data_IF_158497798950
#
_entry.id   IF_158497798950
#
_cell.length_a   1.000
_cell.length_b   1.000
_cell.length_c   1.000
_cell.angle_alpha   90.00
_cell.angle_beta   90.00
_cell.angle_gamma   90.00
#
_symmetry.space_group_name_H-M   'P 1'
#
loop_
_entity.id
_entity.type
_entity.pdbx_description
1 polymer ?
#
# COMPACT_ATOMS: atom_id res chain seq x y z
N UNK A 1 -37.60 2.75 -46.55
CA UNK A 1 -36.55 2.58 -45.79
C UNK A 1 -36.32 3.60 -44.48
N UNK A 2 -36.89 3.86 -43.61
CA UNK A 2 -36.64 5.06 -42.77
C UNK A 2 -37.42 4.33 -41.19
N UNK A 3 -37.40 2.61 -41.36
CA UNK A 3 -36.99 2.04 -40.00
C UNK A 3 -35.39 1.83 -39.60
N UNK A 4 -34.42 1.33 -40.30
CA UNK A 4 -33.01 1.58 -40.10
C UNK A 4 -32.55 2.18 -39.41
N UNK A 5 -32.72 3.76 -39.35
CA UNK A 5 -31.78 4.80 -38.87
C UNK A 5 -32.23 5.11 -37.62
N UNK A 6 -33.43 4.52 -37.00
CA UNK A 6 -33.89 4.78 -35.36
C UNK A 6 -33.00 3.43 -34.77
N UNK A 7 -32.88 2.33 -35.24
CA UNK A 7 -31.86 0.89 -34.44
C UNK A 7 -30.58 1.06 -34.22
N UNK A 8 -30.09 1.80 -35.29
CA UNK A 8 -28.40 2.57 -35.26
C UNK A 8 -28.17 3.97 -33.67
N UNK A 9 -29.66 4.24 -33.74
CA UNK A 9 -29.15 5.60 -32.92
C UNK A 9 -29.47 4.70 -31.00
N UNK A 10 -29.95 4.11 -31.22
CA UNK A 10 -30.51 3.39 -29.92
C UNK A 10 -29.05 2.30 -29.19
N UNK A 11 -28.50 2.15 -30.12
CA UNK A 11 -27.14 1.47 -30.15
C UNK A 11 -25.83 1.88 -29.29
N UNK A 12 -26.33 3.32 -29.29
CA UNK A 12 -24.84 4.22 -28.37
C UNK A 12 -25.45 4.54 -27.56
N UNK A 13 -26.44 3.95 -26.48
CA UNK A 13 -26.66 4.12 -25.20
C UNK A 13 -26.43 3.00 -24.20
N UNK A 14 -25.40 1.48 -25.01
CA UNK A 14 -25.34 0.42 -24.11
C UNK A 14 -23.47 0.62 -23.11
N UNK A 15 -23.08 1.28 -23.70
CA UNK A 15 -21.88 1.64 -22.82
C UNK A 15 -21.96 1.55 -20.95
N UNK A 16 -22.49 0.72 -20.64
CA UNK A 16 -22.93 0.58 -19.31
C UNK A 16 -21.08 0.11 -18.69
N UNK A 17 -20.41 1.08 -19.00
CA UNK A 17 -18.78 0.29 -18.02
C UNK A 17 -19.10 0.13 -16.85
N UNK A 18 -19.29 -0.91 -16.20
CA UNK A 18 -19.28 -1.80 -14.92
C UNK A 18 -18.40 -0.87 -14.55
N UNK A 19 -18.63 -0.32 -13.25
CA UNK A 19 -17.32 0.47 -12.59
C UNK A 19 -16.77 -0.59 -11.82
N UNK A 20 -15.81 -0.96 -11.74
CA UNK A 20 -14.47 -2.41 -11.86
C UNK A 20 -15.02 -1.80 -10.22
N UNK A 21 -15.57 -3.10 -9.18
CA UNK A 21 -15.61 -3.39 -7.97
C UNK A 21 -14.51 -4.25 -7.49
N UNK A 22 -13.32 -4.33 -8.64
CA UNK A 22 -12.62 -5.57 -8.38
C UNK A 22 -11.76 -5.01 -6.89
N UNK A 23 -11.18 -3.93 -6.90
CA UNK A 23 -10.56 -3.43 -5.68
C UNK A 23 -11.65 -3.51 -4.59
N UNK A 24 -12.66 -3.25 -4.16
CA UNK A 24 -13.58 -3.61 -3.24
C UNK A 24 -13.75 -4.66 -2.80
N UNK A 25 -13.87 -5.41 -3.32
CA UNK A 25 -13.91 -7.29 -3.37
C UNK A 25 -12.39 -7.42 -2.95
N UNK A 26 -11.62 -7.26 -3.46
CA UNK A 26 -10.33 -8.00 -2.69
C UNK A 26 -9.59 -7.26 -1.77
N UNK A 27 -10.21 -6.18 -1.58
CA UNK A 27 -10.00 -5.13 0.16
C UNK A 27 -11.08 -5.93 1.10
N UNK A 28 -11.75 -5.99 1.08
CA UNK A 28 -13.13 -6.41 1.81
C UNK A 28 -12.31 -7.73 1.91
N UNK A 29 -11.79 -8.68 1.36
CA UNK A 29 -11.22 -10.69 1.43
C UNK A 29 -9.84 -10.09 1.68
N UNK A 30 -9.64 -9.35 1.53
CA UNK A 30 -8.22 -8.99 2.66
C UNK A 30 -7.96 -8.56 3.73
N UNK A 31 -9.00 -7.82 3.99
CA UNK A 31 -9.97 -7.29 5.64
C UNK A 31 -9.97 -8.21 6.60
N UNK A 32 -10.85 -9.25 5.83
CA UNK A 32 -11.55 -10.16 6.50
C UNK A 32 -10.41 -11.29 7.18
N UNK A 33 -9.40 -12.01 6.04
CA UNK A 33 -8.28 -12.45 6.45
C UNK A 33 -7.47 -11.98 7.55
N UNK A 34 -7.30 -10.36 7.37
CA UNK A 34 -6.60 -9.73 8.48
C UNK A 34 -7.34 -9.95 10.26
N UNK A 35 -9.06 -9.79 9.99
CA UNK A 35 -9.54 -9.92 11.19
C UNK A 35 -9.76 -11.40 11.71
N UNK A 36 -9.64 -12.40 11.32
CA UNK A 36 -9.42 -13.52 11.29
C UNK A 36 -7.91 -13.99 11.88
N UNK A 37 -7.01 -13.54 10.98
CA UNK A 37 -5.95 -13.64 11.60
C UNK A 37 -5.62 -13.45 13.20
N UNK A 38 -5.80 -11.60 13.08
CA UNK A 38 -5.79 -10.97 14.26
C UNK A 38 -6.58 -11.78 15.43
N UNK A 39 -7.45 -12.38 15.80
CA UNK A 39 -8.07 -13.29 16.25
C UNK A 39 -7.19 -14.41 17.02
N UNK A 40 -7.11 -15.14 15.46
CA UNK A 40 -6.19 -16.12 15.55
C UNK A 40 -4.49 -15.90 16.45
N UNK A 41 -3.85 -14.81 16.28
CA UNK A 41 -2.97 -14.43 16.91
C UNK A 41 -2.70 -13.63 17.99
N UNK A 42 -4.39 -13.93 18.61
CA UNK A 42 -4.52 -12.94 20.00
C UNK A 42 -4.15 -11.34 20.03
N UNK A 43 -4.05 -10.76 18.87
CA UNK A 43 -3.15 -9.54 18.85
C UNK A 43 -1.66 -9.17 18.62
N UNK A 44 -1.20 -10.37 18.59
CA UNK A 44 0.46 -10.42 18.91
C UNK A 44 0.79 -11.34 17.67
N UNK A 45 1.27 -10.09 16.85
CA UNK A 45 2.06 -10.45 15.08
C UNK A 45 3.27 -9.67 14.99
N UNK A 46 4.01 -9.66 14.08
CA UNK A 46 5.16 -9.36 13.59
C UNK A 46 4.63 -9.51 11.78
N UNK A 47 4.78 -7.87 11.50
CA UNK A 47 4.70 -8.12 10.16
C UNK A 47 5.23 -7.10 9.56
N UNK A 48 6.36 -7.29 8.09
CA UNK A 48 7.14 -6.94 7.22
C UNK A 48 6.70 -6.57 6.05
N UNK A 49 7.72 -5.35 5.87
CA UNK A 49 6.94 -3.97 4.30
C UNK A 49 8.45 -4.08 4.02
N UNK A 50 8.41 -4.11 2.73
CA UNK A 50 9.71 -4.07 1.95
C UNK A 50 9.51 -2.71 0.95
N UNK A 51 10.53 -2.04 0.65
CA UNK A 51 10.60 -1.05 -0.67
C UNK A 51 11.99 -1.26 -1.38
N UNK A 52 11.85 -0.82 -2.39
CA UNK A 52 12.93 -0.66 -3.53
C UNK A 52 13.24 0.77 -4.35
N UNK A 53 14.42 1.20 -4.46
CA UNK A 53 14.42 2.40 -5.52
C UNK A 53 15.06 1.54 -6.72
N UNK A 54 14.45 2.39 -7.68
CA UNK A 54 14.78 1.76 -9.21
C UNK A 54 16.44 2.22 -9.72
N UNK A 55 17.20 2.99 -8.13
CA UNK A 55 18.73 2.86 -7.71
C UNK A 55 19.40 1.48 -7.65
N UNK A 56 18.64 0.45 -7.06
CA UNK A 56 18.74 -0.39 -6.98
C UNK A 56 18.93 -0.64 -5.26
N UNK A 57 19.03 0.56 -4.31
CA UNK A 57 18.87 -0.14 -2.67
C UNK A 57 17.18 -0.11 -2.26
N UNK A 58 17.48 -1.02 -1.40
CA UNK A 58 15.82 -1.18 -0.68
C UNK A 58 15.79 -1.52 0.50
N UNK A 59 15.14 -1.24 1.17
CA UNK A 59 14.64 -1.37 2.77
C UNK A 59 13.53 -2.75 3.39
N UNK A 60 13.95 -3.28 4.22
CA UNK A 60 12.94 -3.71 4.69
C UNK A 60 12.83 -3.40 6.07
N UNK A 61 11.26 -3.61 6.86
CA UNK A 61 10.80 -3.45 8.49
C UNK A 61 10.01 -3.93 8.18
N UNK A 62 10.31 -4.70 9.73
CA UNK A 62 9.70 -5.77 10.51
C UNK A 62 9.02 -4.70 11.62
N UNK A 63 7.56 -4.90 12.36
CA UNK A 63 7.24 -4.28 13.11
C UNK A 63 6.46 -4.88 13.57
N UNK A 64 6.94 -5.35 14.80
CA UNK A 64 6.66 -6.21 16.28
C UNK A 64 5.17 -5.44 17.33
N UNK A 65 4.03 -6.22 16.92
CA UNK A 65 2.80 -5.99 17.49
C UNK A 65 3.01 -7.23 19.04
N UNK A 66 2.44 -6.38 20.25
CA UNK A 66 2.23 -7.28 20.81
C UNK A 66 1.46 -6.39 22.08
N UNK A 67 -0.37 -7.47 21.93
CA UNK A 67 -1.68 -7.03 22.72
C UNK A 67 -1.99 -5.66 21.98
N UNK A 68 -1.96 -5.68 20.48
CA UNK A 68 -2.49 -4.77 19.86
C UNK A 68 -1.35 -3.05 19.79
N UNK A 69 -0.21 -2.88 20.39
CA UNK A 69 0.34 -2.32 20.43
C UNK A 69 1.77 -2.61 20.04
N UNK A 70 2.15 -1.50 19.10
CA UNK A 70 4.08 -1.58 18.49
C UNK A 70 4.76 -1.85 19.81
N UNK A 71 5.39 -3.14 20.05
CA UNK A 71 6.83 -2.28 20.95
C UNK A 71 7.87 -2.58 20.13
N UNK A 72 7.89 -2.83 18.93
CA UNK A 72 9.68 -2.73 18.37
C UNK A 72 9.27 -2.85 16.65
N UNK A 73 10.58 -1.96 16.52
CA UNK A 73 10.49 -2.12 14.76
C UNK A 73 12.04 -2.49 14.51
N UNK A 74 12.03 -3.44 13.52
CA UNK A 74 13.50 -3.37 13.37
C UNK A 74 13.37 -2.95 11.73
N UNK A 75 14.68 -2.64 11.18
CA UNK A 75 14.86 -2.11 9.71
C UNK A 75 15.98 -2.28 9.22
N UNK A 76 16.49 -2.76 8.14
CA UNK A 76 17.63 -3.15 7.07
C UNK A 76 17.53 -2.61 5.61
N UNK A 77 18.60 -1.58 5.56
CA UNK A 77 18.24 -1.08 4.29
C UNK A 77 19.65 -2.30 3.49
N UNK A 78 19.34 -2.48 2.32
CA UNK A 78 20.76 -2.80 1.46
C UNK A 78 21.05 -1.84 0.21
N UNK A 79 22.41 -2.26 0.19
CA UNK A 79 22.55 -1.21 -1.01
C UNK A 79 23.34 -2.28 -2.15
N UNK A 80 23.53 -1.69 -3.73
CA UNK A 80 24.08 -2.68 -4.58
C UNK A 80 25.52 -2.72 -4.46
N UNK A 81 26.09 -3.94 -4.33
CA UNK A 81 27.97 -4.16 -3.99
C UNK A 81 28.53 -2.96 -4.45
N UNK A 82 28.60 -2.45 -5.63
CA UNK A 82 29.40 -1.66 -6.69
C UNK A 82 28.85 0.17 -6.18
N UNK A 83 28.33 0.26 -5.24
CA UNK A 83 27.50 1.58 -5.66
C UNK A 83 28.48 2.45 -4.85
N UNK A 84 28.71 3.18 -5.80
CA UNK A 84 30.32 4.02 -5.72
C UNK A 84 30.31 5.22 -4.80
N UNK A 85 29.23 5.57 -4.64
CA UNK A 85 28.76 6.47 -3.59
C UNK A 85 28.19 6.37 -2.18
N UNK A 86 28.50 4.66 -1.68
CA UNK A 86 27.85 4.72 -0.57
C UNK A 86 29.36 4.21 0.04
N UNK A 87 29.32 5.05 1.47
CA UNK A 87 30.52 4.66 1.86
C UNK A 87 30.74 3.12 3.50
N UNK A 88 31.86 2.93 3.45
CA UNK A 88 31.73 1.40 4.66
C UNK A 88 31.11 1.82 5.91
N UNK A 89 31.17 2.99 6.11
CA UNK A 89 30.51 3.38 7.59
C UNK A 89 28.73 3.68 7.53
N UNK A 90 28.18 3.89 6.26
CA UNK A 90 26.73 3.66 5.86
C UNK A 90 26.44 1.84 5.68
N UNK A 91 27.23 1.32 5.12
CA UNK A 91 27.01 -0.14 4.96
C UNK A 91 26.98 -0.65 6.34
N UNK A 92 27.94 -0.67 7.35
CA UNK A 92 27.56 -0.83 8.77
C UNK A 92 26.87 -0.59 9.13
N UNK A 93 26.51 0.71 9.00
CA UNK A 93 24.97 1.01 9.82
C UNK A 93 23.40 1.03 9.32
N UNK A 94 23.77 0.07 8.56
CA UNK A 94 22.26 -0.02 7.46
C UNK A 94 21.37 -0.68 8.61
N UNK A 95 21.48 -1.27 9.29
CA UNK A 95 20.19 -1.48 10.26
C UNK A 95 20.06 -1.26 11.61
N UNK A 96 19.67 -1.43 12.26
CA UNK A 96 18.90 -0.52 13.72
C UNK A 96 17.64 -1.32 13.70
N UNK A 97 17.50 -1.31 15.38
CA UNK A 97 16.25 -1.68 15.99
C UNK A 97 15.80 -0.25 17.56
N UNK A 98 14.64 -0.31 16.82
CA UNK A 98 13.78 0.88 18.00
C UNK A 98 13.11 0.39 18.75
N UNK A 99 12.73 -0.11 20.58
CA UNK A 99 12.20 -0.40 21.04
C UNK A 99 10.72 0.55 21.23
N UNK A 100 9.99 0.41 22.20
CA UNK A 100 9.01 0.94 22.49
C UNK A 100 8.94 2.44 22.76
N UNK A 101 10.24 2.55 23.36
CA UNK A 101 10.74 3.87 23.87
C UNK A 101 11.43 4.64 23.16
N UNK A 102 12.02 3.98 21.97
CA UNK A 102 13.27 4.75 20.85
C UNK A 102 12.08 4.74 19.20
N UNK A 103 10.89 4.62 19.30
CA UNK A 103 10.06 4.71 17.84
C UNK A 103 10.12 5.76 17.44
N UNK A 104 10.42 6.04 16.11
CA UNK A 104 10.67 7.06 15.40
C UNK A 104 11.62 7.55 15.54
N UNK A 105 12.78 7.40 16.01
CA UNK A 105 13.98 8.10 16.40
C UNK A 105 14.84 8.05 15.38
N UNK A 106 14.89 7.27 13.96
CA UNK A 106 15.00 7.02 12.69
C UNK A 106 13.78 7.43 11.18
N UNK A 107 13.44 8.98 11.65
CA UNK A 107 12.65 8.96 10.71
C UNK A 107 13.21 9.51 8.93
N UNK A 108 14.71 9.51 9.16
CA UNK A 108 15.37 9.93 7.45
C UNK A 108 15.60 9.10 6.58
N UNK A 109 15.76 7.39 7.10
CA UNK A 109 15.99 6.15 6.24
C UNK A 109 15.34 5.47 5.80
N UNK A 110 13.79 5.77 5.84
CA UNK A 110 12.70 5.62 5.04
C UNK A 110 12.26 4.23 5.28
N UNK A 111 12.22 3.75 6.64
CA UNK A 111 11.71 2.51 7.31
C UNK A 111 9.73 2.97 7.07
N UNK A 112 9.41 2.32 7.31
CA UNK A 112 7.60 2.39 7.51
C UNK A 112 7.14 2.75 8.54
N UNK A 113 6.35 3.57 8.88
CA UNK A 113 6.00 3.88 9.90
C UNK A 113 5.40 2.70 11.11
N UNK A 114 6.26 3.35 12.43
CA UNK A 114 5.66 1.60 13.38
C UNK A 114 4.30 2.60 13.91
N UNK A 115 3.00 1.62 12.89
CA UNK A 115 1.85 1.57 13.11
C UNK A 115 1.48 -0.07 13.09
N UNK A 116 -0.08 -0.21 13.42
CA UNK A 116 -0.83 -1.44 13.64
C UNK A 116 -1.12 -1.74 12.14
N UNK A 117 -1.39 -3.28 11.70
CA UNK A 117 -2.25 -3.55 10.78
C UNK A 117 -3.51 -3.06 10.85
N UNK A 118 -4.21 -2.44 11.50
CA UNK A 118 -5.88 -2.00 11.80
C UNK A 118 -5.67 -0.19 11.27
N UNK A 119 -4.29 0.31 11.93
CA UNK A 119 -3.89 1.55 10.99
C UNK A 119 -3.57 1.23 9.68
N UNK A 120 -2.85 0.41 8.63
CA UNK A 120 -2.87 0.48 7.88
C UNK A 120 -4.19 0.23 7.04
N UNK A 121 -4.94 -1.02 7.47
CA UNK A 121 -6.58 -0.81 6.55
C UNK A 121 -7.40 0.17 6.75
N UNK A 122 -7.22 1.18 7.64
CA UNK A 122 -8.11 1.90 7.75
C UNK A 122 -7.33 3.45 6.94
N UNK A 123 -6.16 3.47 6.76
CA UNK A 123 -5.32 4.32 6.07
C UNK A 123 -5.70 3.81 4.68
N UNK A 124 -5.68 2.58 3.98
CA UNK A 124 -6.28 1.83 2.77
C UNK A 124 -7.81 2.42 2.20
N UNK A 125 -8.58 2.46 3.41
CA UNK A 125 -9.77 2.38 3.18
C UNK A 125 -10.28 3.95 2.80
N UNK A 126 -9.52 4.60 3.65
CA UNK A 126 -9.83 6.36 3.71
C UNK A 126 -8.96 7.23 3.19
N UNK A 127 -7.71 6.78 2.90
CA UNK A 127 -6.79 7.54 1.86
C UNK A 127 -6.38 6.97 0.85
N UNK A 128 -6.00 6.02 0.77
CA UNK A 128 -5.03 5.31 -0.77
C UNK A 128 -5.96 4.71 -1.76
N UNK A 129 -7.00 3.95 -1.40
CA UNK A 129 -8.49 3.66 -2.01
C UNK A 129 -9.27 4.70 -2.77
N UNK A 130 -9.58 5.74 -1.86
CA UNK A 130 -10.02 6.92 -2.44
C UNK A 130 -9.68 7.46 -3.28
N UNK A 131 -7.76 7.87 -3.17
CA UNK A 131 -7.53 8.70 -4.19
C UNK A 131 -7.16 8.12 -5.48
N UNK A 132 -7.75 6.85 -5.76
CA UNK A 132 -7.59 5.69 -6.89
C UNK A 132 -9.11 6.03 -7.29
N UNK A 133 -10.20 6.19 -6.90
CA UNK A 133 -11.20 6.71 -7.40
C UNK A 133 -10.83 8.03 -7.94
N UNK A 134 -10.07 9.32 -7.37
CA UNK A 134 -10.17 10.57 -8.14
C UNK A 134 -9.30 10.20 -9.07
N UNK A 135 -7.93 9.59 -9.58
CA UNK A 135 -7.16 9.07 -10.44
C UNK A 135 -8.18 8.58 -11.79
N UNK A 136 -9.00 7.49 -11.76
CA UNK A 136 -10.22 6.85 -12.51
C UNK A 136 -10.91 8.54 -12.85
N UNK A 137 -11.58 9.23 -11.66
CA UNK A 137 -12.38 10.02 -12.45
C UNK A 137 -11.31 11.37 -13.15
N UNK A 138 -10.40 11.31 -13.24
CA UNK A 138 -9.81 12.76 -14.29
C UNK A 138 -9.07 12.00 -15.27
N UNK A 139 -9.14 10.36 -15.46
CA UNK A 139 -9.09 9.65 -16.63
C UNK A 139 -9.99 9.79 -17.59
N UNK A 140 -11.59 9.98 -16.39
CA UNK A 140 -12.61 9.93 -17.35
C UNK A 140 -12.97 11.37 -18.21
N UNK A 141 -12.44 12.23 -17.49
CA UNK A 141 -12.56 13.15 -17.73
C UNK A 141 -12.11 14.02 -19.42
N UNK A 142 -10.70 12.88 -19.65
CA UNK A 142 -10.49 13.06 -21.21
C UNK A 142 -11.53 11.94 -22.33
N UNK A 143 -12.10 11.73 -21.81
CA UNK A 143 -13.28 10.84 -22.36
C UNK A 143 -14.62 11.08 -22.41
N UNK A 144 -14.94 12.05 -22.01
CA UNK A 144 -16.41 13.32 -22.17
C UNK A 144 -16.61 13.69 -23.00
N UNK A 145 -15.43 13.78 -24.49
CA UNK A 145 -16.04 14.30 -25.53
C UNK A 145 -16.14 13.12 -26.83
N UNK A 146 -17.14 12.14 -26.43
CA UNK A 146 -17.79 11.36 -27.26
C UNK A 146 -19.19 10.83 -26.92
#
# INVERSE_FOLDING_TARGET
MKNLTYVLFLLLFINCSKEDFSHQYDFEKSYQAFQNFKIFSNGNYDYQTDWGSWTGHSGTTIISVRNIIVVQQDYKMSFPPDMANITDSMRAKNAWRETQNELNTHPDWGAFDPIILDSVYERAKNIWLKRIRIMITILKWTRSIC
#
